data_IF_690123262466
#
_entry.id   IF_690123262466
#
_cell.length_a   1.000
_cell.length_b   1.000
_cell.length_c   1.000
_cell.angle_alpha   90.00
_cell.angle_beta   90.00
_cell.angle_gamma   90.00
#
_symmetry.space_group_name_H-M   'P 1'
#
loop_
_entity.id
_entity.type
_entity.pdbx_description
1 polymer ?
#
# COMPACT_ATOMS: atom_id res chain seq x y z
N UNK A 1 -14.47 9.18 9.06
CA UNK A 1 -15.62 7.72 9.55
C UNK A 1 -16.13 7.40 8.11
N UNK A 2 -16.41 5.94 8.85
CA UNK A 2 -17.36 5.05 7.68
C UNK A 2 -18.66 4.67 8.10
N UNK A 3 -19.78 4.69 7.35
CA UNK A 3 -21.14 4.17 7.91
C UNK A 3 -21.27 3.41 8.07
N UNK A 4 -21.80 2.06 8.67
CA UNK A 4 -22.36 0.73 8.34
C UNK A 4 -23.55 0.50 9.68
N UNK A 5 -23.74 -1.12 8.86
CA UNK A 5 -25.02 -1.47 10.07
C UNK A 5 -24.17 -2.27 10.75
N UNK A 6 -24.74 -1.37 12.31
CA UNK A 6 -23.96 -2.25 13.14
C UNK A 6 -24.68 -3.57 13.90
N UNK A 7 -25.40 -4.35 12.92
CA UNK A 7 -25.44 -5.33 12.99
C UNK A 7 -25.21 -6.32 11.83
N UNK A 8 -24.61 -6.08 11.16
CA UNK A 8 -24.20 -6.75 9.82
C UNK A 8 -22.65 -6.54 9.52
N UNK A 9 -21.38 -6.74 9.83
CA UNK A 9 -20.28 -6.53 9.45
C UNK A 9 -20.02 -5.06 9.87
N UNK A 10 -20.41 -4.53 10.74
CA UNK A 10 -19.59 -2.89 10.85
C UNK A 10 -18.40 -2.81 10.84
N UNK A 11 -18.22 -1.54 9.76
CA UNK A 11 -16.61 -1.10 9.41
C UNK A 11 -15.75 -0.47 11.03
N UNK A 12 -14.51 -1.74 10.64
CA UNK A 12 -13.64 -1.28 12.03
C UNK A 12 -12.55 -0.72 11.58
N UNK A 13 -11.80 0.14 12.80
CA UNK A 13 -10.26 0.60 12.29
C UNK A 13 -9.58 -0.07 11.86
N UNK A 14 -8.64 0.23 10.97
CA UNK A 14 -7.49 -0.82 10.23
C UNK A 14 -6.34 -0.21 10.81
N UNK A 15 -5.32 -1.05 11.70
CA UNK A 15 -4.52 -0.50 11.91
C UNK A 15 -2.85 -0.96 10.56
N UNK A 16 -3.38 -2.01 10.20
CA UNK A 16 -2.32 -2.12 9.03
C UNK A 16 -3.38 -2.91 8.12
N UNK A 17 -2.64 -2.67 7.17
CA UNK A 17 -3.39 -3.20 5.59
C UNK A 17 -2.03 -3.94 4.48
N UNK A 18 -2.72 -4.96 3.93
CA UNK A 18 -1.62 -5.24 2.96
C UNK A 18 -2.40 -5.01 1.53
N UNK A 19 -1.22 -4.32 0.83
CA UNK A 19 -2.11 -3.82 -0.81
C UNK A 19 -0.78 -3.88 -1.69
N UNK A 20 -1.41 -4.36 -3.13
CA UNK A 20 -0.88 -4.08 -4.05
C UNK A 20 -0.53 -2.59 -4.47
N UNK A 21 0.60 -2.66 -4.87
CA UNK A 21 0.80 -0.86 -4.93
C UNK A 21 2.10 -1.22 -6.58
N UNK A 22 1.28 0.12 -7.62
CA UNK A 22 1.72 0.03 -8.97
C UNK A 22 2.39 1.60 -8.93
N UNK A 23 3.86 1.81 -8.97
CA UNK A 23 4.53 2.93 -9.15
C UNK A 23 4.57 3.41 -9.81
N UNK A 24 3.66 4.71 -10.60
CA UNK A 24 3.38 5.46 -11.55
C UNK A 24 4.89 6.46 -11.99
N UNK A 25 4.79 7.60 -12.26
CA UNK A 25 5.66 8.59 -12.54
C UNK A 25 6.28 8.95 -11.40
N UNK A 26 6.91 8.71 -10.70
CA UNK A 26 7.66 9.14 -9.54
C UNK A 26 9.08 9.12 -9.33
N UNK A 27 9.55 10.70 -9.39
CA UNK A 27 10.97 10.87 -9.35
C UNK A 27 12.11 10.02 -8.30
N UNK A 28 12.40 9.42 -8.64
CA UNK A 28 13.06 8.30 -7.50
C UNK A 28 13.05 7.21 -6.92
N UNK A 29 13.49 7.20 -5.66
CA UNK A 29 12.83 4.96 -5.22
C UNK A 29 11.96 5.37 -4.07
N UNK A 30 11.34 4.95 -4.05
CA UNK A 30 10.38 4.23 -2.52
C UNK A 30 10.82 3.33 -1.80
N UNK A 31 10.92 3.72 -0.24
CA UNK A 31 11.88 2.63 0.12
C UNK A 31 10.85 2.45 1.26
N UNK A 32 10.90 1.11 2.39
CA UNK A 32 10.38 1.43 3.72
C UNK A 32 10.95 2.30 4.56
N UNK A 33 9.73 3.06 5.37
CA UNK A 33 9.57 4.10 6.17
C UNK A 33 8.92 5.23 5.21
N UNK A 34 8.49 5.34 3.96
CA UNK A 34 7.95 6.25 3.00
C UNK A 34 6.60 6.52 3.20
N UNK A 35 6.20 7.66 3.63
CA UNK A 35 4.96 7.93 4.16
C UNK A 35 3.81 9.08 3.51
N UNK A 36 3.69 8.61 1.75
CA UNK A 36 3.14 9.65 1.04
C UNK A 36 1.62 9.62 1.69
N UNK A 37 0.76 10.36 1.11
CA UNK A 37 -0.74 10.43 1.63
C UNK A 37 -1.48 9.75 0.75
N UNK A 38 -2.33 9.02 1.19
CA UNK A 38 -3.47 7.98 0.08
C UNK A 38 -4.52 8.81 0.66
N UNK A 39 -5.49 9.01 -0.59
CA UNK A 39 -6.52 9.09 -1.10
C UNK A 39 -7.72 7.72 -0.91
N UNK A 40 -8.31 7.04 -0.14
CA UNK A 40 -9.20 6.29 0.19
C UNK A 40 -10.76 6.12 0.52
N UNK A 41 -11.37 6.32 -0.77
CA UNK A 41 -12.68 6.74 -0.90
C UNK A 41 -13.14 8.29 -0.47
N UNK A 42 -13.47 8.56 0.99
CA UNK A 42 -13.45 9.56 0.88
C UNK A 42 -12.01 10.36 2.46
N UNK A 43 -11.16 9.34 2.61
CA UNK A 43 -10.40 9.26 3.30
C UNK A 43 -9.50 10.26 3.01
N UNK A 44 -8.57 10.40 3.71
CA UNK A 44 -7.33 11.65 3.00
C UNK A 44 -6.31 11.42 4.34
N UNK A 45 -5.34 10.56 4.19
CA UNK A 45 -4.45 9.96 5.30
C UNK A 45 -3.57 9.28 4.92
N UNK A 46 -1.95 10.15 5.58
CA UNK A 46 -0.87 9.27 6.04
C UNK A 46 -0.87 7.82 5.90
N UNK A 47 -0.23 7.50 4.89
CA UNK A 47 0.04 6.41 5.47
C UNK A 47 1.68 5.45 4.75
N UNK A 48 2.37 5.33 5.96
CA UNK A 48 3.66 4.32 5.89
C UNK A 48 3.66 3.48 5.52
N UNK A 49 4.91 3.47 4.35
CA UNK A 49 5.00 1.54 3.72
C UNK A 49 5.87 1.15 4.19
N UNK A 50 5.37 0.48 5.42
CA UNK A 50 6.17 -0.38 6.65
C UNK A 50 7.45 -1.08 5.92
N UNK A 51 6.51 -2.30 5.39
CA UNK A 51 7.32 -3.36 5.07
C UNK A 51 7.00 -3.88 3.26
N UNK A 52 8.16 -3.33 2.30
CA UNK A 52 7.92 -3.62 1.14
C UNK A 52 8.41 -5.24 1.04
N UNK A 53 7.18 -5.98 1.00
CA UNK A 53 6.94 -6.99 0.94
C UNK A 53 7.86 -8.10 0.10
N UNK A 54 7.46 -7.53 -1.29
CA UNK A 54 7.39 -8.57 -2.58
C UNK A 54 7.49 -7.61 -4.00
N UNK A 55 8.29 -8.06 -4.81
CA UNK A 55 8.30 -7.18 -6.00
C UNK A 55 7.50 -7.91 -6.93
N UNK A 56 6.63 -7.42 -7.60
CA UNK A 56 5.94 -8.40 -8.70
C UNK A 56 5.74 -7.87 -9.95
N UNK A 57 5.42 -8.66 -11.12
CA UNK A 57 5.61 -8.17 -12.67
C UNK A 57 3.72 -7.42 -12.83
N UNK A 58 3.56 -6.35 -12.89
CA UNK A 58 2.55 -5.72 -12.99
C UNK A 58 1.41 -6.20 -14.12
N UNK A 59 1.63 -6.96 -14.51
CA UNK A 59 0.27 -7.89 -15.35
C UNK A 59 0.14 -8.93 -15.31
N UNK A 60 1.01 -9.82 -14.57
CA UNK A 60 0.55 -11.35 -14.85
C UNK A 60 0.71 -11.14 -12.74
N UNK A 61 0.75 -10.70 -12.32
CA UNK A 61 1.00 -10.37 -10.86
C UNK A 61 1.97 -11.62 -10.38
N UNK A 62 3.23 -11.80 -11.14
CA UNK A 62 4.20 -13.07 -10.94
C UNK A 62 5.25 -12.50 -9.65
N UNK A 63 5.38 -12.82 -8.61
CA UNK A 63 6.77 -12.55 -7.62
C UNK A 63 7.79 -12.49 -8.85
N UNK A 64 8.62 -11.54 -8.43
CA UNK A 64 9.97 -11.36 -9.32
C UNK A 64 11.06 -11.02 -7.77
N UNK A 65 10.74 -10.54 -6.75
CA UNK A 65 11.74 -10.42 -5.56
C UNK A 65 11.56 -10.39 -4.31
N UNK A 66 11.36 -11.53 -3.50
CA UNK A 66 10.99 -10.96 -1.95
C UNK A 66 11.99 -10.03 -1.33
N UNK A 67 11.38 -9.13 -0.46
CA UNK A 67 11.33 -7.90 0.25
C UNK A 67 13.02 -7.17 -0.37
N UNK A 68 12.37 -6.33 -1.59
CA UNK A 68 12.95 -5.60 -2.33
C UNK A 68 13.32 -3.90 -1.14
N UNK A 69 14.51 -3.87 -1.67
CA UNK A 69 15.54 -2.94 -0.88
C UNK A 69 14.35 -1.48 -1.24
N UNK A 70 14.10 -1.23 -2.43
CA UNK A 70 12.77 -0.46 -3.09
C UNK A 70 12.57 -0.46 -4.46
N UNK A 71 11.35 0.35 -4.60
CA UNK A 71 10.90 0.08 -5.47
C UNK A 71 10.51 1.48 -6.37
N UNK A 72 10.54 1.35 -7.80
CA UNK A 72 10.75 2.80 -8.91
C UNK A 72 9.55 2.51 -9.99
N UNK A 73 9.74 3.80 -10.63
CA UNK A 73 8.51 3.37 -11.41
C UNK A 73 8.25 2.74 -12.42
N UNK A 74 7.02 1.81 -12.47
CA UNK A 74 6.68 1.08 -13.21
C UNK A 74 6.94 -0.24 -13.03
N UNK A 75 7.68 -0.54 -11.76
CA UNK A 75 7.48 -1.33 -10.73
C UNK A 75 6.33 -1.64 -9.96
N UNK A 76 5.61 -3.10 -9.66
CA UNK A 76 4.71 -3.25 -9.05
C UNK A 76 5.17 -3.96 -7.82
N UNK A 77 4.19 -3.95 -6.57
CA UNK A 77 5.07 -4.23 -5.15
C UNK A 77 3.59 -4.89 -4.41
N UNK A 78 4.15 -5.82 -3.56
CA UNK A 78 3.39 -6.10 -2.41
C UNK A 78 3.51 -5.08 -1.03
N UNK A 79 3.26 -4.64 0.24
CA UNK A 79 3.18 -3.68 0.71
C UNK A 79 2.57 -3.94 1.87
N UNK A 80 3.06 -3.92 3.26
CA UNK A 80 2.83 -3.79 4.48
C UNK A 80 1.89 -1.94 4.40
N UNK A 81 1.05 -2.32 4.66
CA UNK A 81 0.99 -0.05 4.77
C UNK A 81 0.15 0.15 6.64
N UNK A 82 0.85 1.13 6.92
CA UNK A 82 0.21 1.41 8.02
C UNK A 82 -0.48 2.71 8.20
N UNK A 83 -1.95 3.05 8.02
CA UNK A 83 -2.21 4.39 8.16
C UNK A 83 -1.81 5.31 9.41
N UNK A 84 -1.50 6.75 9.30
CA UNK A 84 -0.86 7.63 10.89
C UNK A 84 -2.40 8.22 11.17
#
# INVERSE_FOLDING_TARGET
NVAGDSKNDPPKECKTFYAQVIILNHPGEIKAGYAPVLDCHTAHIACKFQELKEKCDRRSGKKLEDNPKFVKSGDAAMVDLIPS
#
